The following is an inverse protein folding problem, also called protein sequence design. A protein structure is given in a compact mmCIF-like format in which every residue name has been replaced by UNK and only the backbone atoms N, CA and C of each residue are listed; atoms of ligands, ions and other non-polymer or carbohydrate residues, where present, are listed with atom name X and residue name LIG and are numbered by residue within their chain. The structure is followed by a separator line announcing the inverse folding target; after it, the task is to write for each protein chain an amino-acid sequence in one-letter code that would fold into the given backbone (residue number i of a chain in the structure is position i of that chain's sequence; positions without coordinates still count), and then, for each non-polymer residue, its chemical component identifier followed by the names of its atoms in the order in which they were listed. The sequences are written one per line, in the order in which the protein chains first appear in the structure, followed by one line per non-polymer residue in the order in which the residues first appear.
data_IF_857239783909
#
_entry.id   IF_857239783909
#
_cell.length_a   1.000
_cell.length_b   1.000
_cell.length_c   1.000
_cell.angle_alpha   90.00
_cell.angle_beta   90.00
_cell.angle_gamma   90.00
#
_symmetry.space_group_name_H-M   'P 1'
#
loop_
_entity.id
_entity.type
_entity.pdbx_description
1 polymer ?
#
# COMPACT_ATOMS: atom_id res chain seq x y z
N UNK A 1 30.43 -54.39 1.86
CA UNK A 1 29.62 -52.63 1.69
C UNK A 1 28.69 -52.48 0.68
N UNK A 2 27.53 -52.26 1.38
CA UNK A 2 25.85 -52.53 0.84
C UNK A 2 25.82 -50.97 0.15
N UNK A 3 25.34 -51.42 -1.03
CA UNK A 3 24.98 -49.76 -2.12
C UNK A 3 23.55 -49.21 -1.02
N UNK A 4 22.67 -49.90 -0.48
CA UNK A 4 21.79 -49.06 0.52
C UNK A 4 22.30 -48.37 1.61
N UNK A 5 23.74 -48.77 2.36
CA UNK A 5 24.45 -47.49 3.20
C UNK A 5 24.96 -46.60 2.82
N UNK A 6 25.39 -46.65 1.49
CA UNK A 6 26.31 -45.34 0.78
C UNK A 6 24.89 -44.67 0.13
N UNK A 7 23.87 -44.70 -0.56
CA UNK A 7 22.98 -44.22 -0.81
C UNK A 7 22.29 -43.19 0.47
N UNK A 8 21.83 -44.02 1.19
CA UNK A 8 21.39 -43.40 2.67
C UNK A 8 22.40 -42.64 3.37
N UNK A 9 23.45 -42.65 3.12
CA UNK A 9 24.57 -41.46 3.71
C UNK A 9 24.80 -40.32 2.60
N UNK A 10 24.43 -40.68 1.21
CA UNK A 10 24.13 -39.70 0.37
C UNK A 10 23.15 -38.87 0.19
N UNK A 11 21.69 -39.29 0.70
CA UNK A 11 20.46 -39.20 0.84
C UNK A 11 20.44 -38.30 2.38
N UNK A 12 20.84 -38.43 3.15
CA UNK A 12 21.11 -37.90 4.56
C UNK A 12 21.87 -36.29 4.33
N UNK A 13 23.25 -36.54 4.00
CA UNK A 13 24.23 -35.46 3.20
C UNK A 13 23.03 -34.82 2.48
N UNK A 14 22.43 -35.32 1.54
CA UNK A 14 21.34 -33.76 0.62
C UNK A 14 20.42 -33.44 1.39
N UNK A 15 19.41 -34.07 2.42
CA UNK A 15 18.48 -33.64 3.03
C UNK A 15 18.96 -32.49 4.10
N UNK A 16 20.58 -32.44 4.49
CA UNK A 16 20.87 -31.36 5.57
C UNK A 16 21.48 -30.03 4.73
N UNK A 17 21.33 -30.34 3.58
CA UNK A 17 22.34 -28.74 2.59
C UNK A 17 19.97 -28.98 1.92
N UNK A 18 19.65 -29.46 1.71
CA UNK A 18 18.28 -28.55 1.74
C UNK A 18 17.38 -28.39 2.27
N UNK A 19 17.29 -28.81 3.72
CA UNK A 19 16.68 -28.11 4.37
C UNK A 19 17.32 -26.98 5.05
N UNK A 20 18.78 -26.69 5.50
CA UNK A 20 19.64 -25.43 5.32
C UNK A 20 19.24 -24.12 4.07
N UNK A 21 19.10 -24.76 2.75
CA UNK A 21 18.58 -23.61 1.49
C UNK A 21 17.30 -23.31 1.88
N UNK A 22 15.81 -23.74 2.56
CA UNK A 22 14.59 -24.36 2.76
C UNK A 22 14.60 -22.64 3.85
N UNK A 23 15.50 -23.18 5.02
CA UNK A 23 15.81 -22.05 6.51
C UNK A 23 15.98 -20.55 5.55
N UNK A 24 17.04 -20.38 4.64
CA UNK A 24 17.59 -18.80 4.38
C UNK A 24 16.64 -18.78 3.29
N UNK A 25 16.02 -19.36 2.73
CA UNK A 25 15.01 -18.77 1.56
C UNK A 25 13.40 -18.44 2.39
N UNK A 26 13.10 -19.14 3.52
CA UNK A 26 12.26 -18.32 4.13
C UNK A 26 12.49 -17.53 4.91
N UNK A 27 13.42 -16.78 5.96
CA UNK A 27 14.14 -15.78 6.06
C UNK A 27 14.18 -14.90 5.01
N UNK A 28 14.55 -14.69 3.83
CA UNK A 28 14.69 -13.99 2.97
C UNK A 28 13.09 -13.77 2.39
N UNK A 29 12.40 -14.62 1.98
CA UNK A 29 10.78 -14.20 1.67
C UNK A 29 10.46 -13.05 2.81
N UNK A 30 10.55 -13.80 4.03
CA UNK A 30 9.97 -12.62 5.17
C UNK A 30 10.54 -11.20 5.31
N UNK A 31 11.72 -11.07 4.93
CA UNK A 31 12.61 -10.16 4.99
C UNK A 31 11.80 -9.21 3.90
N UNK A 32 11.64 -9.77 2.27
CA UNK A 32 11.04 -9.69 0.53
C UNK A 32 9.95 -8.91 1.49
N UNK A 33 9.01 -9.75 2.09
CA UNK A 33 7.47 -9.39 2.36
C UNK A 33 7.36 -8.06 3.39
N UNK A 34 8.14 -8.02 4.39
CA UNK A 34 8.12 -6.51 4.92
C UNK A 34 8.92 -5.10 4.40
N UNK A 35 9.96 -5.95 3.63
CA UNK A 35 10.43 -4.34 2.59
C UNK A 35 9.25 -3.93 1.61
N UNK A 36 8.39 -5.00 1.39
CA UNK A 36 7.24 -4.72 0.50
C UNK A 36 6.08 -3.77 0.67
N UNK A 37 5.85 -4.23 2.35
CA UNK A 37 4.62 -4.07 2.88
C UNK A 37 5.50 -1.72 3.28
N UNK A 38 6.94 -2.17 3.64
CA UNK A 38 7.38 -0.72 3.80
C UNK A 38 7.43 -0.19 2.95
N UNK A 39 7.67 -0.31 1.51
CA UNK A 39 7.25 0.26 0.40
C UNK A 39 6.51 1.04 0.35
N UNK A 40 5.23 0.07 -0.30
CA UNK A 40 3.57 0.07 -0.37
C UNK A 40 3.37 1.36 0.72
N UNK A 41 3.89 1.50 1.84
CA UNK A 41 3.09 2.32 2.95
C UNK A 41 4.03 4.00 2.50
N UNK A 42 5.20 3.79 2.18
CA UNK A 42 5.70 4.79 1.51
C UNK A 42 5.74 5.35 0.13
N UNK A 43 5.00 4.98 -0.65
CA UNK A 43 4.35 4.92 -1.88
C UNK A 43 2.75 5.65 -1.84
N UNK A 44 1.93 4.79 -0.52
CA UNK A 44 0.87 5.44 -0.07
C UNK A 44 1.06 6.98 0.27
N UNK A 45 1.84 7.01 1.11
CA UNK A 45 1.90 8.40 2.32
C UNK A 45 2.62 9.20 0.98
N UNK A 46 3.42 8.87 0.34
CA UNK A 46 3.84 10.17 -1.05
C UNK A 46 2.72 10.48 -1.99
N UNK A 47 1.63 9.73 -2.03
CA UNK A 47 0.78 10.04 -3.17
C UNK A 47 -0.48 10.87 -2.22
N UNK A 48 -0.68 10.35 -0.93
CA UNK A 48 -1.51 10.97 -0.41
C UNK A 48 -1.10 12.43 0.35
N UNK A 49 -0.11 12.42 0.67
CA UNK A 49 0.76 14.05 0.92
C UNK A 49 0.27 14.95 -0.62
N UNK A 50 0.35 14.24 -1.76
CA UNK A 50 0.40 14.81 -3.05
C UNK A 50 -1.25 15.42 -3.32
N UNK A 51 -1.77 14.76 -2.80
CA UNK A 51 -3.40 14.60 -2.85
C UNK A 51 -3.65 15.37 -2.12
N UNK A 52 -3.29 15.39 -0.35
CA UNK A 52 -3.72 16.61 0.22
C UNK A 52 -2.74 18.33 0.12
N UNK A 53 -1.86 18.10 -0.85
CA UNK A 53 -1.29 19.14 -0.98
C UNK A 53 -1.98 20.02 -2.39
N UNK A 54 -2.44 19.30 -3.52
CA UNK A 54 -3.22 19.62 -4.42
C UNK A 54 -4.71 20.06 -3.69
N UNK A 55 -5.09 19.28 -2.81
CA UNK A 55 -6.01 19.81 -2.04
C UNK A 55 -6.08 20.86 -1.30
N UNK A 56 -4.84 21.38 -0.89
CA UNK A 56 -4.37 22.69 0.69
C UNK A 56 -3.96 23.77 -0.74
N UNK A 57 -4.03 23.70 -1.87
CA UNK A 57 -3.71 24.80 -2.85
C UNK A 57 -5.27 25.12 -2.41
N UNK A 58 -5.97 26.35 -2.80
CA UNK A 58 -7.28 27.15 -3.00
C UNK A 58 -8.23 25.96 -3.63
N UNK A 59 -8.60 25.22 -3.17
CA UNK A 59 -10.19 24.35 -4.46
C UNK A 59 -10.25 25.85 -4.37
N UNK A 60 -10.95 26.27 -5.68
CA UNK A 60 -11.83 26.81 -6.09
C UNK A 60 -13.07 26.57 -5.28
N UNK A 61 -13.13 27.24 -4.27
CA UNK A 61 -14.55 27.55 -3.48
C UNK A 61 -15.19 27.61 -4.52
N UNK A 62 -16.49 26.70 -4.72
CA UNK A 62 -17.42 27.00 -5.59
C UNK A 62 -18.08 27.99 -5.03
N UNK A 63 -18.24 29.28 -5.37
CA UNK A 63 -18.64 30.39 -5.56
C UNK A 63 -19.61 30.10 -5.83
N UNK A 64 -20.61 29.03 -4.85
CA UNK A 64 -21.86 29.15 -4.93
C UNK A 64 -22.90 30.68 -5.06
N UNK A 65 -23.30 30.57 -6.30
CA UNK A 65 -23.34 32.48 -6.28
C UNK A 65 -25.19 32.17 -5.88
N UNK A 66 -24.87 32.46 -5.14
CA UNK A 66 -26.02 32.98 -4.12
C UNK A 66 -27.33 34.07 -4.57
N UNK A 67 -26.82 35.04 -5.28
CA UNK A 67 -27.42 35.91 -6.35
C UNK A 67 -28.87 35.88 -6.75
N UNK A 68 -28.98 34.75 -6.92
CA UNK A 68 -30.65 33.91 -7.17
C UNK A 68 -31.35 33.66 -5.93
N UNK A 69 -30.90 33.30 -4.72
CA UNK A 69 -31.62 33.44 -3.51
C UNK A 69 -31.96 34.81 -3.09
N UNK A 70 -30.99 35.43 -3.05
CA UNK A 70 -31.39 36.78 -2.72
C UNK A 70 -32.21 37.52 -3.19
N UNK A 71 -32.47 37.40 -4.39
CA UNK A 71 -32.86 38.64 -5.80
C UNK A 71 -34.35 37.64 -5.32
N UNK A 72 -34.40 36.01 -5.51
CA UNK A 72 -35.70 35.57 -4.71
C UNK A 72 -36.84 36.64 -3.23
N UNK A 73 -35.70 36.44 -2.66
CA UNK A 73 -35.93 37.01 -1.04
C UNK A 73 -36.29 37.89 -1.49
N UNK A 74 -36.01 38.84 -2.05
CA UNK A 74 -36.14 40.33 -2.24
C UNK A 74 -37.46 40.82 -3.33
N UNK A 75 -37.52 39.63 -3.48
CA UNK A 75 -38.86 40.40 -4.75
C UNK A 75 -39.99 39.94 -3.72
N UNK A 76 -40.17 38.80 -2.64
CA UNK A 76 -41.01 38.29 -2.18
C UNK A 76 -41.17 39.59 -1.29
N UNK A 77 -39.96 40.61 -1.06
CA UNK A 77 -40.13 41.14 0.30
C UNK A 77 -40.59 42.69 0.13
N UNK A 78 -40.76 43.02 -1.72
CA UNK A 78 -41.14 43.81 -2.65
C UNK A 78 -42.49 43.85 -2.66
N UNK A 79 -42.47 42.60 -3.33
CA UNK A 79 -44.35 42.18 -3.35
C UNK A 79 -45.33 42.14 -2.24
N UNK A 80 -44.77 42.23 -1.15
CA UNK A 80 -45.78 42.90 0.03
C UNK A 80 -46.03 44.55 -0.15
#
# INVERSE_FOLDING_TARGET
MSQKKVDYYKQAKANRKREEKKKNLRKAFDYTILGLIALAIVVWIGWSAYDMYESKQPRAVAEVDYSAVSNYVQSLNTAE
#
